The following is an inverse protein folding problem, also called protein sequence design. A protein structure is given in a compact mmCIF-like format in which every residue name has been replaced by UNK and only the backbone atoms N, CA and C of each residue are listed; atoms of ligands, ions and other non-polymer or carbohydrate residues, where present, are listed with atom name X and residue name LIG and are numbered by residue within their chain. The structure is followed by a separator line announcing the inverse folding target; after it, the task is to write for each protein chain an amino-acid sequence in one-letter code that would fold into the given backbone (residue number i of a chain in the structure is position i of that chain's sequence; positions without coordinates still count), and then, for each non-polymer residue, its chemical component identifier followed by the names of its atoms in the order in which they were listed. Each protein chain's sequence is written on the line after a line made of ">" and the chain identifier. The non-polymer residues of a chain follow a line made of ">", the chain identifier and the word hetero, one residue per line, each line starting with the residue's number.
data_IF_481622587190
#
_entry.id   IF_481622587190
#
_cell.length_a   1.000
_cell.length_b   1.000
_cell.length_c   1.000
_cell.angle_alpha   90.00
_cell.angle_beta   90.00
_cell.angle_gamma   90.00
#
_symmetry.space_group_name_H-M   'P 1'
#
loop_
_entity.id
_entity.type
_entity.pdbx_description
1 polymer ?
#
# COMPACT_ATOMS: atom_id res chain seq x y z
N UNK A 1 26.58 12.75 -7.95
CA UNK A 1 25.25 12.56 -8.10
C UNK A 1 24.50 13.96 -7.09
N UNK A 2 23.73 14.57 -7.62
CA UNK A 2 23.20 15.49 -6.57
C UNK A 2 22.34 15.22 -5.42
N UNK A 3 22.61 15.44 -4.02
CA UNK A 3 21.49 14.73 -2.88
C UNK A 3 20.63 15.49 -3.60
N UNK A 4 19.44 14.04 -3.12
CA UNK A 4 17.78 13.73 -2.78
C UNK A 4 17.60 14.36 -2.28
N UNK A 5 16.75 15.59 -2.27
CA UNK A 5 15.98 16.53 -1.88
C UNK A 5 14.92 15.78 -0.67
N UNK A 6 14.39 16.06 0.60
CA UNK A 6 13.78 15.37 1.20
C UNK A 6 12.54 15.76 1.00
N UNK A 7 11.09 14.97 1.34
CA UNK A 7 10.07 14.86 1.13
C UNK A 7 9.28 16.65 1.52
N UNK A 8 10.15 17.09 3.40
CA UNK A 8 9.73 18.01 3.43
C UNK A 8 10.45 18.76 2.31
N UNK A 9 11.45 19.49 2.22
CA UNK A 9 12.10 19.95 1.41
C UNK A 9 11.76 20.35 0.27
N UNK A 10 11.36 19.24 -0.79
CA UNK A 10 10.03 19.39 -1.68
C UNK A 10 9.09 19.82 -1.77
N UNK A 11 8.21 19.67 -0.70
CA UNK A 11 6.80 20.60 -0.17
C UNK A 11 7.15 21.99 0.18
N UNK A 12 8.18 22.65 1.28
CA UNK A 12 8.58 23.67 1.37
C UNK A 12 9.36 24.40 0.30
N UNK A 13 9.41 24.20 -0.90
CA UNK A 13 9.85 24.81 -1.92
C UNK A 13 8.66 24.62 -3.08
N UNK A 14 7.56 24.23 -2.81
CA UNK A 14 6.19 24.89 -3.22
C UNK A 14 5.87 23.53 -4.21
N UNK A 15 6.44 22.45 -4.38
CA UNK A 15 6.64 21.50 -4.99
C UNK A 15 5.11 20.86 -5.07
N UNK A 16 4.90 20.40 -6.25
CA UNK A 16 3.72 19.50 -6.11
C UNK A 16 4.05 18.09 -6.36
N UNK A 17 3.66 17.58 -5.25
CA UNK A 17 4.35 15.75 -4.88
C UNK A 17 2.71 14.79 -5.13
N UNK A 18 2.92 14.14 -5.92
CA UNK A 18 1.48 12.98 -6.48
C UNK A 18 1.70 11.67 -5.55
N UNK A 19 1.43 11.49 -4.93
CA UNK A 19 0.81 10.14 -3.77
C UNK A 19 0.42 9.51 -5.07
N UNK A 20 0.15 7.91 -4.57
CA UNK A 20 -0.50 6.81 -4.78
C UNK A 20 -1.51 6.50 -5.16
N UNK A 21 -2.35 5.47 -5.81
CA UNK A 21 -3.56 5.07 -5.62
C UNK A 21 -4.60 4.25 -4.97
N UNK A 22 -5.77 3.99 -5.19
CA UNK A 22 -6.38 2.71 -4.35
C UNK A 22 -6.24 1.73 -4.65
N UNK A 23 -4.97 1.29 -3.38
CA UNK A 23 -4.72 -0.38 -3.72
C UNK A 23 -5.68 -1.36 -3.33
N UNK A 24 -6.72 -0.74 -2.47
CA UNK A 24 -7.62 -1.88 -2.13
C UNK A 24 -8.27 -2.27 -3.50
N UNK A 25 -9.09 -1.11 -4.04
CA UNK A 25 -9.61 -1.56 -5.28
C UNK A 25 -8.74 -1.91 -6.17
N UNK A 26 -7.83 -1.90 -6.73
CA UNK A 26 -6.80 -2.26 -7.81
C UNK A 26 -6.54 -3.78 -7.27
N UNK A 27 -6.36 -4.42 -6.26
CA UNK A 27 -6.32 -5.90 -5.95
C UNK A 27 -7.94 -6.05 -6.30
N UNK A 28 -8.62 -5.87 -5.67
CA UNK A 28 -9.63 -6.77 -5.52
C UNK A 28 -9.96 -6.48 -6.78
N UNK A 29 -10.27 -5.34 -8.13
CA UNK A 29 -10.57 -6.00 -9.85
C UNK A 29 -9.62 -6.75 -9.87
N UNK A 30 -8.82 -7.32 -9.60
CA UNK A 30 -7.60 -7.81 -9.80
C UNK A 30 -7.73 -10.07 -9.32
N UNK A 31 -8.65 -9.77 -8.04
CA UNK A 31 -9.06 -11.45 -7.69
C UNK A 31 -8.13 -11.18 -6.37
N UNK A 32 -7.57 -10.11 -5.75
CA UNK A 32 -5.94 -10.47 -4.74
C UNK A 32 -7.20 -10.39 -3.50
N UNK A 33 -7.84 -9.31 -3.38
CA UNK A 33 -8.56 -9.14 -2.19
C UNK A 33 -10.07 -8.83 -2.27
N UNK A 34 -10.66 -9.20 -0.81
CA UNK A 34 -11.86 -8.44 -1.09
C UNK A 34 -11.94 -7.15 0.48
N UNK A 35 -12.24 -5.91 -0.35
CA UNK A 35 -12.49 -4.77 0.83
C UNK A 35 -13.10 -5.21 2.11
N UNK A 36 -12.33 -4.35 2.85
CA UNK A 36 -13.03 -4.74 4.29
C UNK A 36 -12.10 -5.83 5.06
N UNK A 37 -12.54 -6.99 5.56
CA UNK A 37 -11.98 -7.70 6.39
C UNK A 37 -10.84 -8.95 5.66
N UNK A 38 -10.21 -8.76 4.66
CA UNK A 38 -9.37 -9.81 3.73
C UNK A 38 -8.10 -8.56 2.93
N UNK A 39 -7.66 -7.49 3.15
CA UNK A 39 -6.84 -6.65 2.97
C UNK A 39 -5.73 -6.75 3.34
N UNK A 40 -4.99 -7.13 4.28
CA UNK A 40 -3.41 -6.88 4.78
C UNK A 40 -3.16 -8.17 4.46
N UNK A 41 -3.84 -9.27 4.50
CA UNK A 41 -3.16 -10.77 4.00
C UNK A 41 -2.57 -10.74 2.95
N UNK A 42 -2.69 -9.79 1.30
CA UNK A 42 -2.38 -9.84 0.31
C UNK A 42 -0.45 -9.52 -0.04
N UNK A 43 -0.19 -8.60 1.45
CA UNK A 43 0.61 -8.24 1.63
C UNK A 43 1.59 -9.55 1.80
N UNK A 44 1.38 -10.44 2.15
CA UNK A 44 1.78 -12.07 2.76
C UNK A 44 1.81 -13.06 1.65
N UNK A 45 0.35 -12.73 1.57
CA UNK A 45 0.04 -14.09 0.09
C UNK A 45 0.12 -13.89 -1.03
N UNK A 46 0.14 -12.94 -1.15
CA UNK A 46 0.62 -12.11 -3.28
C UNK A 46 1.38 -11.16 -2.97
N UNK A 47 2.53 -11.37 -2.30
CA UNK A 47 3.38 -10.04 -2.34
C UNK A 47 3.62 -9.39 -3.57
N UNK A 48 3.57 -10.50 -4.47
CA UNK A 48 4.35 -10.00 -6.01
C UNK A 48 3.64 -9.04 -6.51
N UNK A 49 2.01 -9.18 -6.27
CA UNK A 49 0.84 -8.47 -6.90
C UNK A 49 0.74 -6.96 -6.60
N UNK A 50 1.07 -6.84 -5.05
CA UNK A 50 1.47 -5.51 -3.71
C UNK A 50 2.36 -5.29 -4.87
N UNK A 51 3.47 -5.64 -4.86
CA UNK A 51 4.41 -5.71 -5.58
C UNK A 51 4.41 -4.74 -7.24
N UNK A 52 3.78 -5.56 -7.86
CA UNK A 52 3.74 -5.07 -9.00
C UNK A 52 2.70 -3.42 -9.12
N UNK A 53 1.64 -3.81 -8.33
CA UNK A 53 0.63 -2.11 -8.19
C UNK A 53 1.71 -1.12 -8.22
N UNK A 54 2.58 -1.08 -6.63
CA UNK A 54 3.41 0.00 -6.36
C UNK A 54 4.16 0.34 -7.70
N UNK A 55 4.53 -0.68 -8.37
CA UNK A 55 5.51 -0.09 -9.42
C UNK A 55 4.19 0.15 -10.46
N UNK A 56 3.57 0.10 -10.87
CA UNK A 56 2.40 0.74 -11.97
C UNK A 56 1.92 1.93 -11.51
N UNK A 57 1.83 2.28 -9.79
CA UNK A 57 1.92 3.84 -9.40
C UNK A 57 2.99 4.34 -9.73
N UNK A 58 4.27 4.30 -9.09
CA UNK A 58 5.24 4.64 -10.09
C UNK A 58 5.38 5.20 -11.51
N UNK A 59 5.22 4.56 -12.35
CA UNK A 59 5.45 4.24 -13.40
C UNK A 59 3.90 5.15 -13.88
N UNK A 60 2.96 5.39 -13.31
CA UNK A 60 1.73 6.77 -13.94
C UNK A 60 2.41 7.81 -13.30
N UNK A 61 3.34 8.15 -12.79
CA UNK A 61 4.36 9.23 -11.97
C UNK A 61 3.89 9.86 -10.78
N UNK A 62 3.68 8.66 -9.76
CA UNK A 62 3.68 9.02 -8.29
C UNK A 62 5.02 9.13 -7.74
N UNK A 63 4.93 10.17 -7.31
CA UNK A 63 6.36 10.26 -6.11
C UNK A 63 6.22 9.60 -4.86
N UNK A 64 5.40 9.04 -4.65
CA UNK A 64 5.27 8.71 -3.43
C UNK A 64 4.51 6.85 -3.44
N UNK A 65 4.67 6.22 -2.66
CA UNK A 65 4.29 5.24 -2.71
C UNK A 65 4.03 4.74 -0.84
N UNK A 66 3.00 4.67 -0.75
CA UNK A 66 2.21 4.58 0.19
C UNK A 66 1.55 3.41 0.72
N UNK A 67 2.66 2.73 1.93
CA UNK A 67 2.65 0.82 2.38
C UNK A 67 1.09 0.70 2.03
N UNK A 68 0.81 -0.32 1.88
CA UNK A 68 -0.27 -1.10 2.01
C UNK A 68 -0.66 -1.57 3.61
N UNK A 69 -0.79 -1.06 4.58
CA UNK A 69 -0.73 -1.16 5.42
C UNK A 69 -2.00 -0.68 6.54
N UNK A 70 -2.80 -0.51 5.57
CA UNK A 70 -4.21 0.50 6.31
C UNK A 70 -5.10 -0.17 7.28
N UNK A 71 -4.91 -1.29 7.26
CA UNK A 71 -6.06 -2.47 8.03
C UNK A 71 -5.00 -3.35 8.82
N UNK A 72 -3.51 -3.17 8.83
CA UNK A 72 -2.45 -4.04 9.34
C UNK A 72 -2.10 -3.83 10.99
N UNK A 73 -2.79 -3.53 11.63
CA UNK A 73 -3.18 -3.06 12.86
C UNK A 73 -3.06 -4.47 13.91
N UNK A 74 -3.52 -4.57 14.74
CA UNK A 74 -3.38 -6.10 16.07
C UNK A 74 -5.06 -6.23 15.76
N UNK A 75 -5.56 -5.00 16.38
CA UNK A 75 -7.15 -5.71 16.26
C UNK A 75 -8.13 -5.33 15.55
N UNK A 76 -7.56 -4.87 14.46
CA UNK A 76 -7.62 -5.74 12.36
C UNK A 76 -7.42 -6.78 11.82
N UNK A 77 -5.85 -7.33 12.41
CA UNK A 77 -5.93 -8.52 11.68
C UNK A 77 -6.56 -9.97 12.75
N UNK A 78 -7.51 -8.95 14.00
CA UNK A 78 -7.77 -10.82 14.39
C UNK A 78 -9.63 -10.07 14.63
N UNK A 79 -9.58 -9.49 13.45
CA UNK A 79 -11.28 -9.00 13.93
C UNK A 79 -11.74 -9.20 12.70
N UNK A 80 -13.30 -9.33 12.83
CA UNK A 80 -14.33 -9.51 11.61
C UNK A 80 -13.81 -11.07 10.27
N UNK A 81 -13.80 -11.64 10.99
CA UNK A 81 -12.97 -13.30 10.18
C UNK A 81 -12.01 -12.57 9.25
N UNK A 82 -11.04 -12.20 9.91
CA UNK A 82 -9.38 -12.08 9.62
C UNK A 82 -8.85 -12.71 10.69
N UNK A 83 -8.10 -13.94 9.95
CA UNK A 83 -7.34 -14.94 10.73
C UNK A 83 -5.33 -14.63 10.44
N UNK A 84 -5.43 -13.74 10.11
CA UNK A 84 -3.67 -13.16 9.39
C UNK A 84 -3.29 -13.13 11.17
N UNK A 85 -3.43 -12.75 11.62
CA UNK A 85 -2.88 -12.41 12.86
C UNK A 85 -2.45 -13.62 13.97
N UNK A 86 -3.54 -14.61 13.85
CA UNK A 86 -3.34 -16.20 13.99
C UNK A 86 -2.71 -16.85 13.59
N UNK A 87 -2.46 -16.54 11.77
CA UNK A 87 -1.88 -17.43 10.78
C UNK A 87 0.03 -16.83 10.49
N UNK A 88 -0.04 -15.36 11.07
CA UNK A 88 1.50 -15.39 10.76
C UNK A 88 2.01 -14.11 11.63
N UNK A 89 1.38 -14.06 12.89
CA UNK A 89 1.98 -12.95 13.58
C UNK A 89 2.21 -13.92 14.93
#
# INVERSE_FOLDING_TARGET
>A
MSEKRGILERLNAGEVVIGDGGFVFALEKRGYVKAGPWTPEASVEHPEAVLQLHREFCRAGSDIAQAFTFYASEDKLDNRGNDAGKKIG
#
